data_IF_979753979333
#
_entry.id   IF_979753979333
#
_cell.length_a   1.000
_cell.length_b   1.000
_cell.length_c   1.000
_cell.angle_alpha   90.00
_cell.angle_beta   90.00
_cell.angle_gamma   90.00
#
_symmetry.space_group_name_H-M   'P 1'
#
loop_
_entity.id
_entity.type
_entity.pdbx_description
1 polymer ?
#
# COMPACT_ATOMS: atom_id res chain seq x y z
N UNK A 1 -11.72 -4.05 -11.67
CA UNK A 1 -13.34 -3.86 -12.16
C UNK A 1 -13.30 -1.91 -12.10
N UNK A 2 -13.77 -1.98 -13.07
CA UNK A 2 -14.10 -0.58 -13.20
C UNK A 2 -15.73 -0.27 -14.15
N UNK A 3 -16.46 1.32 -13.25
CA UNK A 3 -17.90 1.55 -13.89
C UNK A 3 -17.80 2.11 -15.42
N UNK A 4 -18.72 1.90 -15.93
CA UNK A 4 -19.41 2.26 -17.72
C UNK A 4 -20.20 2.51 -17.65
N UNK A 5 -20.73 3.74 -18.23
CA UNK A 5 -21.47 4.38 -18.65
C UNK A 5 -21.94 3.46 -19.98
N UNK A 6 -23.11 3.27 -19.76
CA UNK A 6 -23.87 2.84 -21.27
C UNK A 6 -25.07 3.14 -21.50
N UNK A 7 -24.75 3.78 -22.47
CA UNK A 7 -26.44 4.18 -23.18
C UNK A 7 -26.79 3.63 -24.46
N UNK A 8 -28.27 3.62 -24.28
CA UNK A 8 -29.31 2.88 -24.74
C UNK A 8 -30.26 3.98 -25.73
N UNK A 9 -30.01 3.32 -27.73
CA UNK A 9 -30.90 4.57 -28.12
C UNK A 9 -32.77 3.79 -28.40
N UNK A 10 -33.38 4.22 -27.49
CA UNK A 10 -34.73 3.69 -27.59
C UNK A 10 -35.04 2.18 -27.07
N UNK A 11 -34.55 1.59 -26.69
CA UNK A 11 -34.81 0.01 -26.69
C UNK A 11 -34.36 -0.11 -25.25
N UNK A 12 -34.98 -1.24 -24.02
CA UNK A 12 -34.97 -2.09 -23.16
C UNK A 12 -34.32 -3.33 -23.73
N UNK A 13 -33.46 -3.84 -23.19
CA UNK A 13 -32.20 -5.03 -23.48
C UNK A 13 -32.42 -5.89 -22.47
N UNK A 14 -31.82 -7.24 -22.52
CA UNK A 14 -31.62 -7.63 -21.24
C UNK A 14 -30.14 -8.13 -22.00
N UNK A 15 -29.17 -7.59 -21.17
CA UNK A 15 -27.55 -8.00 -21.60
C UNK A 15 -27.08 -9.25 -20.86
N UNK A 16 -26.60 -9.75 -21.25
CA UNK A 16 -26.17 -11.11 -20.19
C UNK A 16 -25.00 -11.44 -20.41
N UNK A 17 -23.98 -11.98 -19.58
CA UNK A 17 -22.54 -12.11 -19.01
C UNK A 17 -23.12 -13.80 -19.22
N UNK A 18 -22.90 -14.89 -19.81
CA UNK A 18 -22.97 -16.33 -19.71
C UNK A 18 -21.68 -16.64 -20.08
N UNK A 19 -21.04 -17.60 -19.44
CA UNK A 19 -19.83 -18.08 -19.62
C UNK A 19 -18.45 -17.36 -19.63
N UNK A 20 -18.66 -16.14 -19.09
CA UNK A 20 -17.72 -15.04 -19.47
C UNK A 20 -17.55 -14.17 -20.75
N UNK A 21 -18.19 -14.67 -21.31
CA UNK A 21 -18.49 -14.44 -22.58
C UNK A 21 -19.46 -13.52 -23.45
N UNK A 22 -19.65 -11.81 -22.57
CA UNK A 22 -20.82 -11.11 -22.48
C UNK A 22 -20.61 -10.13 -23.34
N UNK A 23 -21.18 -8.48 -23.21
CA UNK A 23 -20.96 -7.34 -23.63
C UNK A 23 -19.62 -6.88 -22.99
N UNK A 24 -18.83 -6.78 -24.08
CA UNK A 24 -17.47 -6.18 -24.00
C UNK A 24 -17.19 -4.92 -24.41
N UNK A 25 -16.62 -3.88 -24.18
CA UNK A 25 -15.93 -2.71 -24.18
C UNK A 25 -14.35 -2.62 -24.45
N UNK A 26 -13.98 -1.33 -24.60
CA UNK A 26 -12.36 -1.44 -25.09
C UNK A 26 -11.95 0.35 -24.72
N UNK A 27 -10.83 0.01 -24.12
CA UNK A 27 -10.00 1.19 -24.10
C UNK A 27 -9.37 1.85 -24.76
N UNK A 28 -9.00 3.25 -25.05
CA UNK A 28 -7.91 3.41 -26.46
C UNK A 28 -6.43 2.76 -26.48
N UNK A 29 -6.51 2.06 -25.35
CA UNK A 29 -4.77 1.43 -25.06
C UNK A 29 -4.98 0.16 -25.78
N UNK A 30 -6.20 -0.54 -25.92
CA UNK A 30 -6.40 -1.74 -26.88
C UNK A 30 -7.27 -2.59 -25.68
N UNK A 31 -7.01 -2.10 -24.24
CA UNK A 31 -7.75 -3.29 -23.01
C UNK A 31 -9.23 -3.26 -23.01
N UNK A 32 -9.61 -4.54 -22.78
CA UNK A 32 -10.80 -5.32 -23.55
C UNK A 32 -11.46 -5.20 -21.71
N UNK A 33 -12.74 -4.92 -21.64
CA UNK A 33 -13.38 -4.91 -20.08
C UNK A 33 -15.15 -6.04 -20.37
N UNK A 34 -15.00 -6.80 -20.13
CA UNK A 34 -16.17 -7.33 -19.86
C UNK A 34 -17.36 -7.11 -18.86
N UNK A 35 -18.58 -7.23 -19.42
CA UNK A 35 -19.79 -6.63 -18.20
C UNK A 35 -19.42 -8.06 -16.77
N UNK A 36 -19.92 -7.56 -15.60
CA UNK A 36 -19.64 -8.54 -14.62
C UNK A 36 -20.69 -9.21 -14.50
N UNK A 37 -21.78 -8.54 -14.39
CA UNK A 37 -23.01 -9.26 -14.36
C UNK A 37 -24.51 -9.38 -15.02
N UNK A 38 -25.21 -10.23 -15.53
CA UNK A 38 -26.05 -9.99 -16.40
C UNK A 38 -27.10 -9.33 -15.51
N UNK A 39 -27.63 -8.15 -16.61
CA UNK A 39 -28.34 -6.88 -16.20
C UNK A 39 -29.37 -6.60 -16.40
N UNK A 40 -30.85 -6.11 -16.97
CA UNK A 40 -31.73 -5.62 -17.96
C UNK A 40 -31.27 -3.88 -17.82
N UNK A 41 -31.05 -3.47 -19.71
CA UNK A 41 -30.89 -2.17 -19.57
C UNK A 41 -32.07 -1.15 -19.72
N UNK A 42 -32.35 0.03 -19.52
CA UNK A 42 -33.28 0.52 -19.91
C UNK A 42 -32.49 1.69 -20.97
N UNK A 43 -33.63 1.98 -21.58
CA UNK A 43 -33.59 3.28 -22.77
C UNK A 43 -32.93 4.55 -21.85
N UNK A 44 -31.74 5.11 -22.54
CA UNK A 44 -30.76 6.54 -21.85
C UNK A 44 -29.60 5.48 -20.98
N UNK A 45 -29.47 6.18 -20.23
CA UNK A 45 -27.94 5.70 -19.30
C UNK A 45 -28.07 5.11 -18.31
N UNK A 46 -27.24 4.28 -18.87
CA UNK A 46 -26.80 3.44 -17.62
C UNK A 46 -25.68 2.85 -16.52
N UNK A 47 -25.54 2.75 -15.49
CA UNK A 47 -24.36 2.38 -14.79
C UNK A 47 -23.91 0.89 -14.75
N UNK A 48 -23.24 0.29 -15.28
CA UNK A 48 -22.83 -0.80 -15.08
C UNK A 48 -21.05 -1.27 -14.68
N UNK A 49 -20.91 -2.57 -14.35
CA UNK A 49 -19.70 -2.90 -13.39
C UNK A 49 -18.85 -3.55 -14.34
N UNK A 50 -17.75 -3.33 -15.09
CA UNK A 50 -16.81 -4.17 -16.18
C UNK A 50 -15.61 -4.69 -15.08
N UNK A 51 -15.19 -5.86 -15.60
CA UNK A 51 -13.76 -6.08 -15.09
C UNK A 51 -12.82 -6.49 -16.62
N UNK A 52 -11.75 -5.95 -16.15
CA UNK A 52 -10.82 -6.69 -17.27
C UNK A 52 -10.12 -7.87 -17.38
N UNK A 53 -10.52 -7.76 -18.95
CA UNK A 53 -10.11 -9.53 -19.33
C UNK A 53 -8.50 -10.12 -19.20
N UNK A 54 -8.23 -8.67 -19.32
CA UNK A 54 -6.43 -8.94 -19.15
C UNK A 54 -6.24 -9.30 -17.62
N UNK A 55 -5.48 -10.70 -17.34
CA UNK A 55 -5.12 -10.61 -15.58
C UNK A 55 -3.89 -9.33 -15.50
N UNK A 56 -3.57 -8.78 -13.76
CA UNK A 56 -2.96 -7.52 -13.57
C UNK A 56 -3.48 -6.61 -13.29
N UNK A 57 -2.42 -5.63 -13.03
CA UNK A 57 -3.03 -4.44 -12.30
C UNK A 57 -3.10 -2.94 -14.10
N UNK A 58 -4.40 -3.56 -14.43
CA UNK A 58 -4.73 -2.89 -15.31
C UNK A 58 -5.79 -1.74 -15.33
N UNK A 59 -5.43 -0.83 -14.93
CA UNK A 59 -5.87 0.57 -14.60
C UNK A 59 -6.55 1.88 -15.86
N UNK A 60 -7.91 1.89 -15.93
CA UNK A 60 -8.21 2.48 -17.06
C UNK A 60 -8.36 4.07 -16.89
N UNK A 61 -7.88 4.57 -17.60
CA UNK A 61 -7.89 6.19 -17.64
C UNK A 61 -8.85 6.69 -17.88
N UNK A 62 -9.41 7.67 -17.23
CA UNK A 62 -10.94 8.45 -17.45
C UNK A 62 -11.47 8.62 -18.73
N UNK A 63 -12.56 8.40 -19.01
CA UNK A 63 -13.12 9.17 -20.34
C UNK A 63 -11.88 8.12 -21.63
N UNK A 64 -11.84 7.12 -21.20
CA UNK A 64 -10.39 6.61 -22.16
C UNK A 64 -11.54 5.24 -22.76
N UNK A 65 -12.30 4.36 -21.90
CA UNK A 65 -13.17 3.36 -22.46
C UNK A 65 -14.45 4.01 -23.66
N UNK A 66 -14.31 3.86 -24.68
CA UNK A 66 -15.30 4.55 -26.00
C UNK A 66 -15.60 3.56 -26.77
N UNK A 67 -14.82 2.13 -27.03
CA UNK A 67 -14.95 1.20 -28.15
C UNK A 67 -15.88 0.43 -27.51
N UNK A 68 -17.37 -0.33 -28.45
CA UNK A 68 -17.69 -1.16 -28.30
C UNK A 68 -17.24 -2.42 -29.07
N UNK A 69 -17.01 -3.30 -28.45
CA UNK A 69 -16.93 -4.59 -29.03
C UNK A 69 -17.49 -5.59 -29.08
N UNK A 70 -18.37 -5.79 -28.54
CA UNK A 70 -19.93 -6.65 -28.64
C UNK A 70 -20.75 -6.09 -29.31
N UNK A 71 -21.02 -6.01 -30.67
CA UNK A 71 -22.19 -4.96 -31.27
C UNK A 71 -23.50 -5.04 -30.67
N UNK A 72 -24.27 -4.70 -29.58
CA UNK A 72 -25.69 -5.07 -29.16
C UNK A 72 -26.53 -3.99 -29.83
N UNK A 73 -27.67 -4.08 -30.03
CA UNK A 73 -28.79 -3.74 -30.66
C UNK A 73 -29.03 -2.87 -29.84
N UNK A 74 -29.23 -1.18 -29.81
CA UNK A 74 -29.71 -0.45 -29.21
C UNK A 74 -28.47 0.29 -28.69
N UNK A 75 -27.11 -0.22 -28.10
CA UNK A 75 -26.52 0.41 -27.69
C UNK A 75 -25.44 1.10 -28.46
N UNK A 76 -25.82 2.96 -28.34
CA UNK A 76 -25.21 4.17 -28.89
C UNK A 76 -23.94 4.60 -28.41
N UNK A 77 -23.67 4.20 -27.36
CA UNK A 77 -22.33 4.96 -26.93
C UNK A 77 -21.86 4.35 -25.50
N UNK A 78 -20.42 4.06 -24.96
CA UNK A 78 -19.82 3.72 -23.96
C UNK A 78 -19.12 4.81 -23.18
N UNK A 79 -18.65 4.91 -21.57
CA UNK A 79 -17.82 5.75 -21.16
C UNK A 79 -17.94 5.19 -19.86
N UNK A 80 -16.24 5.71 -19.62
CA UNK A 80 -16.22 5.43 -17.94
C UNK A 80 -15.60 7.21 -17.29
N UNK A 81 -16.42 7.42 -17.11
CA UNK A 81 -16.67 8.82 -16.35
C UNK A 81 -15.78 8.65 -15.23
N UNK A 82 -15.33 7.47 -14.41
CA UNK A 82 -14.81 7.58 -13.08
C UNK A 82 -13.64 6.71 -13.49
N UNK A 83 -12.44 6.49 -12.74
CA UNK A 83 -11.04 5.22 -12.45
C UNK A 83 -11.53 3.83 -12.71
N UNK A 84 -10.64 3.26 -12.45
CA UNK A 84 -10.77 2.03 -11.61
C UNK A 84 -11.39 1.60 -10.05
N UNK A 85 -12.64 1.22 -9.79
CA UNK A 85 -12.95 0.86 -8.75
C UNK A 85 -12.32 0.34 -7.83
N UNK A 86 -11.60 -1.17 -8.66
CA UNK A 86 -10.65 -1.79 -7.67
C UNK A 86 -9.11 -2.05 -9.05
N UNK A 87 -8.14 -2.39 -8.63
CA UNK A 87 -7.27 -2.25 -8.96
C UNK A 87 -6.80 -4.15 -9.40
N UNK A 88 -6.24 -4.51 -10.10
CA UNK A 88 -5.63 -6.42 -10.15
C UNK A 88 -4.52 -5.91 -9.83
N UNK A 89 -3.93 -6.89 -8.83
CA UNK A 89 -2.70 -7.34 -8.95
C UNK A 89 -1.88 -8.04 -9.66
N UNK A 90 -0.44 -7.72 -9.88
CA UNK A 90 0.29 -8.78 -10.42
C UNK A 90 0.08 -10.06 -9.80
N UNK A 91 0.39 -11.44 -10.56
CA UNK A 91 0.25 -12.71 -10.06
C UNK A 91 1.82 -12.92 -9.15
N UNK A 92 1.16 -13.56 -7.81
CA UNK A 92 2.26 -13.57 -6.47
C UNK A 92 3.22 -14.18 -6.93
N UNK A 93 4.52 -14.02 -7.17
CA UNK A 93 5.61 -15.05 -6.66
C UNK A 93 5.63 -16.13 -5.76
N UNK A 94 6.39 -17.11 -6.14
CA UNK A 94 6.72 -18.24 -5.06
C UNK A 94 7.07 -17.50 -3.76
N UNK A 95 7.60 -16.65 -3.47
CA UNK A 95 8.23 -16.12 -1.99
C UNK A 95 7.12 -15.82 -1.79
N UNK A 96 6.24 -14.53 -2.01
CA UNK A 96 5.39 -14.04 -1.68
C UNK A 96 3.96 -15.19 -1.38
N UNK A 97 3.93 -16.05 -2.00
CA UNK A 97 2.97 -16.72 -1.88
C UNK A 97 3.26 -17.87 -0.49
N UNK A 98 4.32 -18.12 -0.22
CA UNK A 98 5.07 -19.01 0.80
C UNK A 98 4.86 -17.92 2.29
N UNK A 99 5.26 -16.11 1.87
CA UNK A 99 4.69 -15.70 3.13
C UNK A 99 2.97 -15.70 3.73
N UNK A 100 2.63 -15.83 2.41
CA UNK A 100 1.09 -15.39 2.31
C UNK A 100 0.38 -17.07 3.37
N UNK A 101 1.20 -18.31 2.96
CA UNK A 101 0.77 -19.11 3.04
C UNK A 101 0.94 -19.46 5.11
N UNK A 102 2.64 -18.77 5.51
CA UNK A 102 2.86 -18.55 6.55
C UNK A 102 1.88 -17.91 7.48
N UNK A 103 1.37 -16.85 6.71
CA UNK A 103 0.70 -15.53 7.39
C UNK A 103 -0.83 -16.80 7.68
N UNK A 104 -1.53 -16.91 6.65
CA UNK A 104 -2.91 -17.80 6.76
C UNK A 104 -2.78 -18.75 8.26
N UNK A 105 -1.68 -19.81 7.76
CA UNK A 105 -2.01 -20.71 9.13
C UNK A 105 -1.76 -20.17 10.15
N UNK A 106 -0.86 -18.68 10.42
CA UNK A 106 -0.62 -18.06 11.77
C UNK A 106 -1.56 -17.55 12.22
N UNK A 107 -2.57 -17.02 11.33
CA UNK A 107 -3.93 -16.74 11.75
C UNK A 107 -5.16 -17.55 12.27
N UNK A 108 -4.76 -18.71 11.98
CA UNK A 108 -5.79 -19.60 12.96
C UNK A 108 -5.39 -19.80 14.32
N UNK A 109 -4.36 -19.40 14.41
CA UNK A 109 -3.71 -19.66 16.04
C UNK A 109 -3.83 -18.96 17.10
N UNK A 110 -4.24 -19.38 18.20
CA UNK A 110 -4.50 -18.19 19.38
C UNK A 110 -3.26 -18.02 20.50
N UNK A 111 -3.05 -17.27 21.01
CA UNK A 111 -2.05 -17.10 21.87
C UNK A 111 -0.83 -17.38 21.21
N UNK A 112 -0.68 -17.66 20.17
CA UNK A 112 0.75 -17.15 19.18
C UNK A 112 1.02 -15.62 18.85
N UNK A 113 2.57 -15.24 19.49
CA UNK A 113 2.78 -13.95 18.71
C UNK A 113 1.90 -13.57 16.88
N UNK A 114 2.75 -14.84 16.29
CA UNK A 114 2.48 -14.52 14.78
C UNK A 114 1.40 -14.80 14.52
N UNK A 115 0.26 -15.45 14.98
CA UNK A 115 -1.01 -14.60 15.30
C UNK A 115 -1.57 -13.81 15.33
N UNK A 116 -1.19 -13.34 15.96
CA UNK A 116 -1.60 -11.92 16.69
C UNK A 116 -1.06 -10.58 15.41
N UNK A 117 0.43 -11.24 15.07
CA UNK A 117 1.04 -10.29 14.25
C UNK A 117 0.56 -10.30 12.92
N UNK A 118 -0.09 -11.69 12.57
CA UNK A 118 -0.52 -11.85 11.16
C UNK A 118 -2.46 -11.37 11.09
N UNK A 119 -2.71 -10.96 12.36
CA UNK A 119 -4.00 -10.64 12.05
C UNK A 119 -3.87 -9.40 12.27
N UNK A 120 -3.07 -8.86 12.64
CA UNK A 120 -3.01 -7.28 12.14
C UNK A 120 -2.77 -6.92 10.80
N UNK A 121 -2.00 -7.63 10.05
CA UNK A 121 -1.24 -7.32 9.25
C UNK A 121 -2.30 -7.55 8.25
N UNK A 122 -3.70 -8.16 8.24
CA UNK A 122 -4.80 -8.08 7.18
C UNK A 122 -5.96 -7.29 7.81
N UNK A 123 -5.32 -6.35 8.47
CA UNK A 123 -6.14 -5.26 8.88
C UNK A 123 -6.56 -4.30 7.52
N UNK A 124 -7.35 -3.81 7.44
CA UNK A 124 -7.75 -2.99 6.19
C UNK A 124 -6.85 -1.46 7.09
N UNK A 125 -6.21 -0.62 5.83
CA UNK A 125 -5.53 0.48 6.57
C UNK A 125 -4.27 0.07 6.85
N UNK A 126 -3.71 -0.77 7.61
CA UNK A 126 -2.50 -1.41 8.32
C UNK A 126 -1.25 -1.43 7.22
N UNK A 127 -0.65 -0.52 7.24
CA UNK A 127 0.81 -0.85 6.19
C UNK A 127 1.52 -1.52 6.54
N UNK A 128 2.52 -1.98 8.22
CA UNK A 128 3.07 -2.45 8.82
C UNK A 128 2.56 -2.66 10.19
N UNK A 129 3.52 -3.72 10.76
CA UNK A 129 3.32 -4.01 12.30
C UNK A 129 4.58 -4.70 12.89
N UNK A 130 5.14 -4.34 14.09
CA UNK A 130 5.79 -4.80 14.39
C UNK A 130 5.40 -5.23 16.10
N UNK A 131 6.06 -6.61 16.60
CA UNK A 131 5.76 -7.33 17.69
C UNK A 131 7.18 -7.71 18.35
N UNK A 132 7.14 -7.38 19.33
CA UNK A 132 8.54 -7.68 20.27
C UNK A 132 7.97 -8.38 21.59
N UNK A 133 8.78 -9.39 22.16
CA UNK A 133 8.05 -10.27 23.49
C UNK A 133 9.10 -9.86 24.59
N UNK A 134 8.99 -9.47 25.35
CA UNK A 134 9.77 -10.30 26.99
C UNK A 134 9.16 -11.12 27.64
N UNK A 135 10.05 -12.49 27.68
CA UNK A 135 9.64 -13.97 28.22
C UNK A 135 10.62 -14.08 29.70
N UNK A 136 10.77 -12.81 30.08
CA UNK A 136 11.56 -12.38 31.60
C UNK A 136 10.60 -12.37 32.98
N UNK A 137 11.19 -12.38 33.83
CA UNK A 137 10.26 -12.07 34.62
C UNK A 137 10.43 -10.18 35.49
N UNK A 138 11.41 -9.80 34.10
CA UNK A 138 11.24 -8.34 35.04
C UNK A 138 11.13 -7.41 33.72
N UNK A 139 11.02 -6.16 33.70
CA UNK A 139 10.80 -5.20 32.79
C UNK A 139 11.78 -5.16 32.08
N UNK A 140 12.20 -5.06 30.87
CA UNK A 140 13.38 -5.37 30.17
C UNK A 140 13.74 -3.80 29.52
N UNK A 141 15.17 -3.72 28.80
CA UNK A 141 16.00 -2.35 28.81
C UNK A 141 14.75 -1.63 27.77
N UNK A 142 13.96 -2.01 27.23
CA UNK A 142 13.22 -1.35 26.39
C UNK A 142 11.52 -1.04 27.45
N UNK A 143 11.65 -1.24 28.10
CA UNK A 143 10.35 -1.30 28.80
C UNK A 143 9.11 -1.83 28.97
N UNK A 144 9.22 -2.93 28.00
CA UNK A 144 8.41 -3.96 28.25
C UNK A 144 8.43 -4.97 29.39
N UNK A 145 7.12 -4.85 29.76
CA UNK A 145 6.56 -5.48 31.54
C UNK A 145 7.15 -6.93 30.89
N UNK A 146 7.35 -7.51 32.04
CA UNK A 146 7.75 -9.36 32.30
C UNK A 146 6.25 -9.54 31.70
N UNK A 147 6.86 -10.95 31.23
CA UNK A 147 5.54 -11.77 30.82
C UNK A 147 4.58 -11.28 29.43
N UNK A 148 5.27 -10.09 28.76
CA UNK A 148 4.24 -8.89 28.43
C UNK A 148 5.23 -8.92 26.94
N UNK A 149 4.41 -8.20 25.95
CA UNK A 149 4.31 -7.37 24.52
C UNK A 149 4.08 -6.28 24.24
N UNK A 150 5.22 -5.71 23.21
CA UNK A 150 5.08 -4.56 22.84
C UNK A 150 4.33 -4.52 21.29
N UNK A 151 3.27 -4.53 20.86
CA UNK A 151 3.05 -3.98 19.58
C UNK A 151 3.06 -3.17 19.24
N UNK A 152 3.81 -2.45 17.84
CA UNK A 152 3.73 -1.15 17.07
C UNK A 152 2.82 -1.36 15.78
N UNK A 153 2.03 -0.82 15.59
CA UNK A 153 0.89 -0.82 14.34
C UNK A 153 1.25 0.58 13.48
N UNK A 154 1.70 0.64 12.36
CA UNK A 154 1.62 1.77 11.38
C UNK A 154 0.17 1.41 10.53
N UNK A 155 -0.75 2.72 11.02
CA UNK A 155 -1.71 2.71 9.94
C UNK A 155 -2.97 1.92 10.60
N UNK A 156 -4.33 1.67 9.82
CA UNK A 156 -5.19 0.93 10.38
C UNK A 156 -5.73 1.89 11.27
N UNK A 157 -7.26 1.29 11.70
CA UNK A 157 -8.01 2.09 12.74
C UNK A 157 -7.88 1.29 13.94
N UNK A 158 -7.85 2.26 15.45
CA UNK A 158 -7.51 1.63 16.69
C UNK A 158 -8.46 0.76 16.93
N UNK A 159 -9.63 0.68 16.85
CA UNK A 159 -10.68 -0.34 17.23
C UNK A 159 -10.22 -1.75 16.16
N UNK A 160 -10.12 -1.86 15.59
CA UNK A 160 -9.66 -3.38 14.57
C UNK A 160 -8.77 -3.48 15.39
N UNK A 161 -7.95 -2.49 15.68
CA UNK A 161 -6.69 -3.65 15.61
C UNK A 161 -6.40 -3.99 17.75
N UNK A 162 -7.27 -3.46 18.30
CA UNK A 162 -7.98 -3.54 19.94
C UNK A 162 -8.52 -4.80 19.85
N UNK A 163 -9.07 -4.97 18.67
CA UNK A 163 -10.37 -5.91 18.86
C UNK A 163 -9.73 -7.37 18.65
N UNK A 164 -8.36 -7.82 17.50
CA UNK A 164 -7.64 -8.66 17.30
C UNK A 164 -6.62 -8.43 18.32
N UNK A 165 -6.05 -7.50 19.59
CA UNK A 165 -5.16 -7.96 20.56
C UNK A 165 -6.32 -8.88 21.71
N UNK A 166 -7.70 -8.14 21.92
CA UNK A 166 -8.51 -9.09 22.29
C UNK A 166 -8.43 -10.20 22.34
N UNK A 167 -8.90 -11.06 20.86
CA UNK A 167 -9.40 -12.32 20.60
C UNK A 167 -8.35 -13.19 20.19
N UNK A 168 -6.56 -12.77 20.24
CA UNK A 168 -5.60 -13.37 20.16
C UNK A 168 -4.43 -13.44 21.27
N UNK A 169 -4.27 -12.44 22.00
CA UNK A 169 -3.57 -12.27 22.91
C UNK A 169 -3.77 -13.46 24.38
N UNK A 170 -3.21 -14.02 24.82
CA UNK A 170 -3.32 -14.45 25.79
C UNK A 170 -3.63 -13.78 27.01
N UNK A 171 -4.60 -14.75 28.38
CA UNK A 171 -5.13 -14.12 29.43
C UNK A 171 -4.15 -13.89 30.38
N UNK A 172 -4.04 -12.46 30.91
CA UNK A 172 -2.89 -12.78 31.53
C UNK A 172 -1.61 -11.75 31.06
N UNK A 173 -1.46 -11.72 29.88
CA UNK A 173 -0.02 -11.51 29.13
C UNK A 173 -0.37 -9.68 29.55
N UNK A 174 0.89 -9.17 29.78
CA UNK A 174 0.97 -7.97 29.93
C UNK A 174 1.59 -7.25 29.19
N UNK A 175 0.69 -5.68 28.25
CA UNK A 175 1.08 -5.25 27.31
C UNK A 175 1.78 -4.08 27.72
N UNK A 176 2.61 -3.25 26.58
CA UNK A 176 3.19 -2.35 26.77
C UNK A 176 2.43 -1.07 25.38
N UNK A 177 2.45 0.08 25.51
CA UNK A 177 1.87 1.30 24.42
C UNK A 177 1.06 2.48 25.40
N UNK A 178 1.45 3.34 24.35
CA UNK A 178 0.72 4.40 24.89
C UNK A 178 -0.56 4.62 24.62
N UNK A 179 -0.96 4.03 23.45
CA UNK A 179 -2.60 4.00 22.76
C UNK A 179 -2.80 3.09 23.45
N UNK A 180 -4.43 3.30 23.86
CA UNK A 180 -4.85 2.67 25.16
C UNK A 180 -6.44 2.65 24.64
N UNK A 181 -6.80 0.97 24.19
CA UNK A 181 -8.54 1.28 23.54
C UNK A 181 -8.90 0.32 24.21
N UNK A 182 -9.87 0.90 25.17
CA UNK A 182 -11.34 0.23 25.70
C UNK A 182 -12.01 -0.85 24.83
N UNK A 183 -12.19 -2.50 25.66
CA UNK A 183 -13.13 -3.09 25.23
C UNK A 183 -14.12 -3.46 26.29
N UNK A 184 -15.27 -3.80 26.25
CA UNK A 184 -15.94 -4.44 26.64
C UNK A 184 -16.02 -5.89 26.70
N UNK A 185 -15.63 -6.38 27.71
CA UNK A 185 -15.70 -8.44 27.85
C UNK A 185 -17.08 -8.67 27.59
N UNK A 186 -16.80 -10.04 27.31
CA UNK A 186 -18.07 -10.95 27.25
C UNK A 186 -18.75 -11.09 28.66
N UNK A 187 -18.42 -10.52 29.84
CA UNK A 187 -18.21 -10.56 31.51
C UNK A 187 -18.72 -9.53 31.79
N UNK A 188 -18.59 -7.94 30.62
CA UNK A 188 -19.47 -7.09 30.79
C UNK A 188 -17.95 -6.09 31.68
N UNK A 189 -16.69 -7.19 32.08
CA UNK A 189 -15.31 -6.03 32.40
C UNK A 189 -15.19 -5.34 30.84
N UNK A 190 -13.41 -4.53 32.07
CA UNK A 190 -13.23 -3.85 30.26
C UNK A 190 -11.72 -4.05 30.50
N UNK A 191 -11.46 -4.59 29.05
CA UNK A 191 -10.22 -4.74 28.76
C UNK A 191 -9.40 -4.03 27.80
N UNK A 192 -8.36 -2.99 28.35
CA UNK A 192 -7.65 -2.43 27.91
C UNK A 192 -6.72 -3.00 26.48
N UNK A 193 -6.93 -2.94 25.64
CA UNK A 193 -5.68 -3.28 24.16
C UNK A 193 -5.02 -2.07 24.65
N UNK A 194 -3.82 -2.42 24.55
CA UNK A 194 -2.25 -1.53 24.48
C UNK A 194 -1.38 -1.57 23.45
N UNK A 195 -0.63 -0.62 22.88
CA UNK A 195 -0.58 -0.35 21.75
C UNK A 195 0.32 0.70 21.34
N UNK A 196 1.55 0.57 20.58
CA UNK A 196 1.95 2.07 19.73
C UNK A 196 1.81 2.15 18.50
N UNK A 197 2.02 3.27 18.17
CA UNK A 197 2.28 3.68 16.90
C UNK A 197 3.86 3.69 16.59
N UNK A 198 4.15 3.72 15.07
CA UNK A 198 5.28 4.19 14.99
C UNK A 198 6.19 5.40 15.12
N UNK A 199 7.20 5.57 16.08
CA UNK A 199 8.24 6.85 15.88
C UNK A 199 8.79 7.43 15.22
N UNK A 200 8.01 8.52 13.84
CA UNK A 200 9.08 9.06 13.01
C UNK A 200 10.08 9.49 13.11
N UNK A 201 11.29 9.07 12.60
CA UNK A 201 12.34 9.65 12.37
C UNK A 201 12.79 9.88 10.83
N UNK A 202 13.05 11.32 10.92
CA UNK A 202 12.98 12.43 9.65
C UNK A 202 14.63 11.56 8.78
N UNK A 203 14.21 11.42 7.60
CA UNK A 203 15.28 11.01 6.77
C UNK A 203 15.77 11.72 5.48
N UNK A 204 16.87 12.38 6.18
CA UNK A 204 17.80 13.41 5.47
C UNK A 204 18.37 12.66 3.83
N UNK A 205 18.40 13.20 2.57
CA UNK A 205 18.98 12.67 2.08
C UNK A 205 19.79 13.70 0.99
N UNK A 206 21.01 13.53 0.90
CA UNK A 206 22.17 14.44 -0.26
C UNK A 206 22.67 13.75 -1.31
N UNK A 207 22.42 14.06 -2.55
CA UNK A 207 23.30 13.80 -3.57
C UNK A 207 23.57 14.56 -4.48
N UNK A 208 24.91 14.63 -5.52
CA UNK A 208 24.77 14.92 -7.07
C UNK A 208 24.05 14.29 -8.07
N UNK A 209 23.75 15.14 -8.59
CA UNK A 209 23.56 14.71 -10.17
C UNK A 209 24.53 15.07 -11.37
N UNK A 210 25.30 13.91 -11.59
CA UNK A 210 26.27 14.14 -12.73
C UNK A 210 25.47 14.22 -14.55
N UNK A 211 25.88 15.35 -15.04
CA UNK A 211 25.07 15.31 -16.00
C UNK A 211 25.43 14.33 -17.36
N UNK A 212 25.06 13.61 -17.71
CA UNK A 212 25.75 12.38 -18.76
C UNK A 212 25.15 13.53 -20.16
N UNK A 213 24.39 14.48 -19.86
CA UNK A 213 24.32 15.10 -21.43
C UNK A 213 24.22 16.77 -21.24
N UNK A 214 25.29 17.56 -20.96
CA UNK A 214 25.64 18.91 -21.21
C UNK A 214 24.58 19.76 -21.14
N UNK A 215 23.56 18.96 -22.06
CA UNK A 215 22.35 20.46 -22.36
C UNK A 215 21.19 19.97 -21.12
N UNK A 216 21.28 19.56 -20.36
CA UNK A 216 19.99 18.60 -19.61
C UNK A 216 19.92 19.46 -18.17
N UNK A 217 18.82 19.56 -18.74
CA UNK A 217 18.06 20.39 -16.95
C UNK A 217 17.25 19.69 -16.26
N UNK A 218 17.08 19.88 -15.03
CA UNK A 218 16.53 18.85 -13.75
C UNK A 218 15.35 19.62 -12.82
N UNK A 219 14.67 19.39 -13.24
CA UNK A 219 13.62 19.51 -12.21
C UNK A 219 13.78 18.94 -10.68
N UNK A 220 14.54 19.56 -10.07
CA UNK A 220 14.81 18.98 -8.69
C UNK A 220 13.35 19.09 -8.01
N UNK A 221 12.20 20.07 -8.13
CA UNK A 221 11.09 19.66 -7.06
C UNK A 221 10.65 18.13 -7.64
N UNK A 222 10.15 18.16 -8.85
CA UNK A 222 9.76 16.84 -9.41
C UNK A 222 10.69 15.36 -9.25
N UNK A 223 11.62 15.47 -8.65
CA UNK A 223 12.90 14.70 -8.62
C UNK A 223 12.73 14.25 -7.14
N UNK A 224 12.48 15.08 -6.10
CA UNK A 224 12.12 14.86 -4.81
C UNK A 224 10.97 14.52 -4.54
N UNK A 225 9.95 14.73 -5.11
CA UNK A 225 8.70 14.33 -5.31
C UNK A 225 8.61 12.80 -5.47
N UNK A 226 9.27 12.47 -6.74
CA UNK A 226 9.45 11.27 -7.12
C UNK A 226 9.78 10.20 -6.20
N UNK A 227 10.70 10.56 -5.31
CA UNK A 227 11.32 9.61 -4.30
C UNK A 227 10.33 9.42 -3.31
N UNK A 228 9.99 10.60 -3.00
CA UNK A 228 9.27 11.04 -1.77
C UNK A 228 7.85 9.89 -1.58
N UNK A 229 7.38 9.90 -2.78
CA UNK A 229 6.27 9.19 -3.03
C UNK A 229 6.36 7.36 -3.73
N UNK A 230 7.37 7.00 -3.89
CA UNK A 230 8.49 5.58 -4.44
C UNK A 230 9.33 4.96 -3.17
N UNK A 231 9.28 5.67 -2.42
CA UNK A 231 10.08 5.38 -1.47
C UNK A 231 9.36 5.50 -0.06
N UNK A 232 9.38 4.13 0.35
CA UNK A 232 8.57 4.32 1.95
C UNK A 232 9.84 2.67 2.83
N UNK A 233 9.76 3.24 3.97
CA UNK A 233 9.95 2.47 4.95
C UNK A 233 8.98 2.15 5.77
N UNK A 234 9.67 0.69 6.23
CA UNK A 234 8.25 0.21 7.67
C UNK A 234 9.17 0.08 8.64
N UNK A 235 8.65 -0.15 9.13
CA UNK A 235 9.10 -0.16 11.08
C UNK A 235 10.49 -0.74 11.34
N UNK A 236 11.40 -0.61 11.52
CA UNK A 236 12.62 -1.07 11.79
C UNK A 236 13.50 -0.90 10.41
N UNK A 237 13.13 -0.96 9.36
CA UNK A 237 13.71 -0.66 8.17
C UNK A 237 14.65 -0.23 7.96
N UNK A 238 16.14 -0.41 7.81
CA UNK A 238 17.10 -0.10 7.49
C UNK A 238 16.76 1.16 6.05
N UNK A 239 17.66 2.44 5.86
CA UNK A 239 17.89 2.83 5.12
C UNK A 239 19.37 2.77 4.28
N UNK A 240 19.51 2.69 3.20
CA UNK A 240 20.70 2.10 2.56
C UNK A 240 20.84 3.14 1.33
N UNK A 241 22.45 3.26 0.61
CA UNK A 241 22.77 4.12 -0.27
C UNK A 241 22.39 3.33 -1.68
N UNK A 242 22.48 2.17 -1.71
CA UNK A 242 22.11 1.59 -2.70
C UNK A 242 20.45 1.57 -3.19
N UNK A 243 20.11 1.17 -2.69
CA UNK A 243 18.38 1.32 -2.78
C UNK A 243 18.02 2.88 -2.97
N UNK A 244 18.55 4.16 -1.92
CA UNK A 244 17.92 5.16 -2.01
C UNK A 244 18.64 5.58 -4.04
N UNK A 245 19.94 5.03 -4.18
CA UNK A 245 20.84 5.31 -5.46
C UNK A 245 19.99 4.73 -6.65
N UNK A 246 19.04 4.07 -6.06
CA UNK A 246 18.33 3.25 -7.77
C UNK A 246 16.87 4.24 -7.58
N UNK A 247 16.22 4.71 -6.36
CA UNK A 247 15.11 5.40 -6.65
C UNK A 247 15.56 6.51 -7.25
N UNK A 248 16.58 7.37 -6.55
CA UNK A 248 17.30 8.39 -7.35
C UNK A 248 17.61 8.63 -9.08
N UNK A 249 17.86 7.75 -9.57
CA UNK A 249 17.96 7.27 -10.86
C UNK A 249 16.99 6.99 -11.47
N UNK A 250 16.11 6.26 -10.96
CA UNK A 250 14.33 6.27 -10.85
C UNK A 250 13.96 7.50 -11.57
N UNK A 251 13.90 8.48 -10.29
CA UNK A 251 13.41 10.15 -10.56
C UNK A 251 14.04 10.71 -11.73
N UNK A 252 15.17 10.78 -11.97
CA UNK A 252 15.93 11.59 -12.75
C UNK A 252 15.51 11.25 -14.05
N UNK A 253 15.42 9.65 -14.52
CA UNK A 253 15.01 9.19 -15.32
C UNK A 253 13.25 9.38 -15.73
N UNK A 254 12.52 9.81 -14.97
CA UNK A 254 10.64 9.57 -15.06
C UNK A 254 10.90 11.09 -15.37
N UNK A 255 11.88 12.04 -14.96
CA UNK A 255 11.58 13.61 -14.68
C UNK A 255 12.61 14.62 -16.29
N UNK A 256 12.65 13.47 -17.16
CA UNK A 256 13.59 14.21 -18.23
C UNK A 256 14.98 13.42 -18.88
N UNK A 257 15.76 12.64 -17.58
CA UNK A 257 17.03 11.95 -17.66
C UNK A 257 17.93 12.82 -18.00
N UNK A 258 18.92 12.22 -18.32
CA UNK A 258 20.40 12.88 -18.81
C UNK A 258 21.82 13.29 -17.89
N UNK A 259 21.30 12.42 -16.64
CA UNK A 259 22.07 12.45 -15.68
C UNK A 259 21.90 11.19 -14.63
N UNK A 260 23.04 11.09 -13.62
CA UNK A 260 22.90 10.07 -12.58
C UNK A 260 23.85 10.61 -11.27
N UNK A 261 22.42 9.67 -10.48
CA UNK A 261 23.06 10.50 -9.09
C UNK A 261 24.22 9.51 -8.61
N UNK A 262 25.25 10.67 -8.15
CA UNK A 262 26.20 10.25 -7.34
C UNK A 262 26.52 11.06 -6.33
N UNK A 263 27.41 10.04 -5.07
CA UNK A 263 27.60 10.51 -4.04
C UNK A 263 26.56 10.08 -3.01
N UNK A 264 25.55 9.50 -3.45
CA UNK A 264 24.18 9.52 -2.19
C UNK A 264 24.51 9.30 -0.95
N UNK A 265 24.15 10.19 -0.07
CA UNK A 265 24.32 10.01 1.90
C UNK A 265 23.10 10.15 2.43
N UNK A 266 23.16 9.36 3.42
CA UNK A 266 21.71 9.43 4.12
C UNK A 266 22.71 10.26 5.61
N UNK A 267 21.05 10.68 6.43
CA UNK A 267 21.68 11.44 7.48
C UNK A 267 20.25 11.70 8.49
N UNK A 268 20.34 11.12 9.48
CA UNK A 268 19.30 11.54 10.52
C UNK A 268 19.11 12.92 11.70
N UNK A 269 20.14 13.59 11.35
CA UNK A 269 20.59 14.65 12.13
C UNK A 269 20.53 16.09 11.49
N UNK A 270 21.13 15.61 10.21
CA UNK A 270 20.81 16.57 8.29
C UNK A 270 22.52 17.36 8.92
N UNK A 271 22.93 16.60 9.76
CA UNK A 271 24.65 17.27 10.25
C UNK A 271 25.91 15.83 9.74
N UNK A 272 25.67 15.01 10.05
CA UNK A 272 26.32 13.97 10.14
C UNK A 272 26.00 12.58 9.06
N UNK A 273 26.37 12.71 7.75
CA UNK A 273 25.88 12.25 6.45
C UNK A 273 26.95 10.70 6.34
N UNK A 274 26.25 9.77 6.05
CA UNK A 274 26.87 8.28 5.75
C UNK A 274 26.29 7.94 4.83
N UNK A 275 26.91 6.63 4.27
CA UNK A 275 26.53 5.92 3.13
C UNK A 275 25.94 4.80 3.48
N UNK A 276 25.49 4.16 4.88
CA UNK A 276 24.83 3.60 5.16
C UNK A 276 24.25 3.45 7.15
N UNK A 277 23.09 3.87 7.22
CA UNK A 277 22.25 4.02 8.44
C UNK A 277 21.78 2.67 9.06
N UNK A 278 21.85 2.80 10.57
CA UNK A 278 21.51 1.04 11.04
C UNK A 278 20.46 1.63 11.46
N UNK A 279 19.40 0.67 11.56
CA UNK A 279 17.78 0.91 12.19
C UNK A 279 17.72 1.97 12.80
N UNK A 280 16.50 2.59 13.18
CA UNK A 280 16.41 3.75 13.97
C UNK A 280 15.70 2.79 14.94
N UNK A 281 15.91 3.69 16.74
CA UNK A 281 15.58 2.76 17.44
C UNK A 281 14.21 1.84 17.79
N UNK A 282 14.41 1.03 18.33
CA UNK A 282 13.02 -0.06 18.53
C UNK A 282 11.85 0.44 18.08
N UNK A 283 11.10 0.14 17.27
CA UNK A 283 9.49 0.87 17.27
C UNK A 283 9.74 2.34 16.04
N UNK A 284 10.84 2.55 15.73
CA UNK A 284 10.59 3.75 14.73
C UNK A 284 10.79 3.02 13.54
N UNK A 285 9.94 4.29 12.24
CA UNK A 285 10.43 4.45 11.02
C UNK A 285 10.95 5.55 10.60
N UNK A 286 11.74 5.41 9.07
CA UNK A 286 12.06 6.31 8.50
C UNK A 286 11.28 6.74 7.82
N UNK A 287 11.27 8.52 7.81
CA UNK A 287 10.06 8.92 6.81
C UNK A 287 10.80 10.33 6.25
N UNK A 288 10.47 10.27 4.80
CA UNK A 288 11.04 10.81 3.43
C UNK A 288 10.10 11.65 3.36
N UNK A 289 10.52 13.63 3.41
CA UNK A 289 9.88 14.59 3.12
C UNK A 289 11.20 15.09 1.98
N UNK A 290 10.24 16.10 1.07
CA UNK A 290 11.00 16.39 0.36
C UNK A 290 11.48 17.76 0.37
N UNK A 291 10.90 18.58 1.62
CA UNK A 291 12.33 19.15 2.76
C UNK A 291 13.48 18.77 3.11
N UNK A 292 13.71 17.42 2.93
CA UNK A 292 14.62 16.83 3.75
C UNK A 292 16.05 16.01 2.55
N UNK A 293 15.63 16.78 1.19
CA UNK A 293 16.29 16.19 0.47
C UNK A 293 16.91 16.94 -0.34
N UNK A 294 18.34 17.30 -0.15
CA UNK A 294 19.24 18.33 -1.39
C UNK A 294 20.08 17.83 -2.04
N UNK A 295 19.52 18.27 -3.39
CA UNK A 295 20.46 18.03 -4.48
C UNK A 295 21.28 18.73 -5.23
N UNK A 296 22.43 18.49 -5.60
CA UNK A 296 23.18 19.22 -6.16
C UNK A 296 23.53 18.99 -7.56
N UNK A 297 23.70 19.88 -9.00
CA UNK A 297 23.87 19.30 -9.85
C UNK A 297 25.16 19.64 -10.64
N UNK A 298 26.15 18.55 -10.87
CA UNK A 298 27.14 18.93 -11.53
C UNK A 298 27.64 18.63 -12.78
#
# INVERSE_FOLDING_TARGET
VTTATVTLAGLDGNFNNVNGTGFTIQDNAGNQYILIDTTTLTAGTNVLDFRAQMLGPVTPVVNTITNIVTVTLGVSSVNNPSGALSIGQNQETDSQLRIRRQQSVALASNGYLNGLLGAILNLPGVVGAALYENVSNVTDGNGIPAHGIWLIVDGGANTDIADQIYGKISYGANMKGSVSVPITTASGGTFNALFDRPASVPLYIKFNIQKTISTATFNQAAIKSYIAANQEYTIGQYADQASLTVIALAAINATGGGGVPNEVMISTDNVTYVDYLATPTLGSEFTLSTANMFITVL
#
